data_IF_168917394226
#
_entry.id   IF_168917394226
#
_cell.length_a   1.000
_cell.length_b   1.000
_cell.length_c   1.000
_cell.angle_alpha   90.00
_cell.angle_beta   90.00
_cell.angle_gamma   90.00
#
_symmetry.space_group_name_H-M   'P 1'
#
loop_
_entity.id
_entity.type
_entity.pdbx_description
1 polymer ?
#
# COMPACT_ATOMS: atom_id res chain seq x y z
N UNK A 1 0.67 -22.09 2.91
CA UNK A 1 0.69 -20.19 2.57
C UNK A 1 1.50 -20.73 0.70
N UNK A 2 0.54 -20.21 0.06
CA UNK A 2 0.89 -20.91 -1.35
C UNK A 2 2.58 -19.61 -1.71
N UNK A 3 3.45 -20.62 -1.52
CA UNK A 3 4.88 -19.69 -2.05
C UNK A 3 4.80 -19.12 -3.72
N UNK A 4 4.78 -18.07 -3.84
CA UNK A 4 4.22 -17.42 -5.02
C UNK A 4 5.78 -17.48 -5.99
N UNK A 5 6.57 -17.28 -4.92
CA UNK A 5 8.18 -17.18 -5.69
C UNK A 5 8.13 -18.41 -7.11
N UNK A 6 8.84 -17.82 -7.97
CA UNK A 6 9.33 -18.63 -9.03
C UNK A 6 8.23 -18.60 -10.12
N UNK A 7 6.63 -18.19 -9.55
CA UNK A 7 5.61 -18.46 -10.35
C UNK A 7 5.31 -17.04 -11.15
N UNK A 8 4.44 -16.88 -12.69
CA UNK A 8 4.49 -15.79 -13.47
C UNK A 8 2.85 -15.84 -13.61
N UNK A 9 2.39 -14.85 -13.36
CA UNK A 9 1.12 -14.08 -12.53
C UNK A 9 0.67 -13.47 -14.00
N UNK A 10 -0.46 -14.51 -14.49
CA UNK A 10 -0.93 -14.29 -15.57
C UNK A 10 -0.34 -13.82 -17.03
N UNK A 11 0.87 -14.57 -17.06
CA UNK A 11 1.93 -14.61 -17.88
C UNK A 11 2.46 -13.24 -17.99
N UNK A 12 2.67 -12.45 -17.06
CA UNK A 12 3.30 -11.14 -17.27
C UNK A 12 3.95 -10.70 -16.44
N UNK A 13 4.00 -11.06 -14.56
CA UNK A 13 4.73 -10.86 -13.54
C UNK A 13 5.52 -11.63 -13.14
N UNK A 14 6.91 -12.29 -13.26
CA UNK A 14 7.75 -13.31 -12.82
C UNK A 14 8.27 -12.57 -11.55
N UNK A 15 7.47 -13.53 -10.30
CA UNK A 15 7.86 -13.19 -9.19
C UNK A 15 9.06 -13.86 -8.82
N UNK A 16 9.82 -13.03 -8.11
CA UNK A 16 10.90 -13.10 -7.34
C UNK A 16 11.54 -13.25 -5.92
N UNK A 17 10.67 -12.28 -5.12
CA UNK A 17 11.18 -12.23 -3.80
C UNK A 17 9.73 -11.64 -3.34
N UNK A 18 9.64 -12.15 -1.94
CA UNK A 18 8.65 -11.54 -0.69
C UNK A 18 9.67 -10.74 -0.07
N UNK A 19 8.87 -8.84 -0.27
CA UNK A 19 9.65 -8.18 0.19
C UNK A 19 8.97 -7.53 1.51
N UNK A 20 7.72 -8.45 1.86
CA UNK A 20 6.83 -7.66 3.09
C UNK A 20 6.04 -8.67 3.24
N UNK A 21 5.29 -8.73 4.47
CA UNK A 21 3.78 -9.40 4.69
C UNK A 21 3.31 -8.67 5.85
N UNK A 22 2.11 -8.77 5.67
CA UNK A 22 1.02 -8.35 6.29
C UNK A 22 -0.33 -9.05 6.81
N UNK A 23 -1.06 -8.56 7.49
CA UNK A 23 -2.28 -8.92 8.26
C UNK A 23 -3.15 -9.52 6.89
N UNK A 24 -3.40 -8.33 5.44
CA UNK A 24 -3.76 -8.72 4.64
C UNK A 24 -3.52 -9.13 3.38
N UNK A 25 -2.47 -8.69 2.96
CA UNK A 25 -1.63 -8.99 1.47
C UNK A 25 -0.53 -9.55 2.61
N UNK A 26 0.50 -10.27 1.17
CA UNK A 26 2.08 -10.24 0.90
C UNK A 26 2.77 -9.50 0.04
N UNK A 27 3.50 -8.64 -0.03
CA UNK A 27 4.03 -8.21 -1.13
C UNK A 27 5.03 -8.90 -1.44
N UNK A 28 5.55 -8.73 -2.91
CA UNK A 28 6.48 -9.36 -3.86
C UNK A 28 6.86 -8.71 -4.23
N UNK A 29 8.45 -8.46 -4.75
CA UNK A 29 9.19 -7.98 -5.80
C UNK A 29 9.10 -9.59 -6.73
N UNK A 30 8.95 -8.31 -8.70
CA UNK A 30 8.78 -9.48 -9.54
C UNK A 30 9.29 -8.43 -10.23
N UNK A 31 9.33 -8.95 -12.12
CA UNK A 31 10.32 -8.46 -12.87
C UNK A 31 8.88 -8.83 -14.20
N UNK A 32 8.44 -7.44 -14.84
CA UNK A 32 7.88 -8.07 -15.95
C UNK A 32 8.53 -8.66 -17.31
N UNK A 33 7.95 -9.49 -17.94
CA UNK A 33 7.81 -10.58 -18.51
C UNK A 33 7.72 -10.38 -19.73
N UNK A 34 6.19 -10.56 -19.45
CA UNK A 34 5.05 -10.48 -20.56
C UNK A 34 5.56 -9.26 -21.30
N UNK A 35 4.84 -9.28 -22.97
CA UNK A 35 5.19 -7.73 -23.41
C UNK A 35 3.79 -7.16 -24.03
N UNK A 36 2.32 -7.72 -23.24
CA UNK A 36 1.23 -7.15 -23.18
C UNK A 36 1.33 -6.49 -21.99
N UNK A 37 2.08 -6.32 -20.91
CA UNK A 37 2.12 -5.44 -20.09
C UNK A 37 1.86 -4.22 -19.52
N UNK A 38 1.40 -3.18 -18.57
CA UNK A 38 1.56 -2.04 -18.57
C UNK A 38 2.43 -1.23 -18.75
N UNK A 39 3.55 -2.00 -18.52
CA UNK A 39 4.90 -1.36 -18.36
C UNK A 39 5.70 -1.98 -19.36
N UNK A 40 6.89 -1.68 -19.41
CA UNK A 40 7.99 -2.36 -20.34
C UNK A 40 8.57 -3.28 -19.58
N UNK A 41 8.87 -4.81 -20.47
CA UNK A 41 9.38 -5.89 -20.01
C UNK A 41 10.61 -5.43 -19.47
N UNK A 42 11.08 -6.24 -18.34
CA UNK A 42 12.40 -6.18 -17.81
C UNK A 42 11.78 -5.36 -16.87
N UNK A 43 10.61 -4.76 -16.46
CA UNK A 43 10.43 -3.44 -15.35
C UNK A 43 10.12 -4.31 -13.98
N UNK A 44 11.39 -3.73 -12.98
CA UNK A 44 11.12 -4.67 -11.74
C UNK A 44 9.67 -3.50 -11.33
N UNK A 45 8.76 -4.55 -10.85
CA UNK A 45 7.32 -3.54 -10.05
C UNK A 45 7.28 -4.65 -8.43
N UNK A 46 6.37 -3.94 -7.73
CA UNK A 46 6.10 -4.39 -6.32
C UNK A 46 4.69 -5.29 -6.67
N UNK A 47 4.23 -6.25 -5.96
CA UNK A 47 3.26 -6.81 -6.49
C UNK A 47 2.59 -7.38 -4.73
N UNK A 48 1.29 -6.68 -4.88
CA UNK A 48 1.23 -6.61 -3.78
C UNK A 48 -0.26 -7.53 -4.01
N UNK A 49 -0.18 -8.94 -2.99
CA UNK A 49 -1.33 -10.44 -3.25
C UNK A 49 -1.79 -10.35 -1.93
N UNK A 50 -3.21 -10.70 -2.76
CA UNK A 50 -4.72 -10.76 -1.10
C UNK A 50 -3.68 -11.99 -0.45
N UNK A 51 -3.86 -12.37 0.62
CA UNK A 51 -4.38 -14.06 1.37
C UNK A 51 -4.85 -14.41 1.03
N UNK A 52 -4.94 -15.88 0.68
CA UNK A 52 -6.07 -16.59 -0.05
C UNK A 52 -7.25 -16.65 1.24
N UNK A 53 -7.04 -17.07 2.62
CA UNK A 53 -7.90 -17.42 3.69
C UNK A 53 -8.74 -15.72 4.07
N UNK A 54 -8.90 -14.58 2.68
CA UNK A 54 -9.11 -13.48 2.87
C UNK A 54 -10.52 -13.51 1.62
N UNK A 55 -9.66 -14.21 0.90
CA UNK A 55 -10.72 -14.48 -0.85
C UNK A 55 -11.59 -15.27 -0.66
N UNK A 56 -12.69 -15.83 0.60
CA UNK A 56 -13.66 -16.04 0.80
C UNK A 56 -15.08 -15.27 1.23
N UNK A 57 -14.40 -13.99 1.35
CA UNK A 57 -15.63 -13.18 1.77
C UNK A 57 -15.47 -12.33 0.75
N UNK A 58 -16.95 -12.28 0.15
CA UNK A 58 -17.25 -11.54 -1.10
C UNK A 58 -17.35 -9.81 -1.11
N UNK A 59 -17.47 -9.90 0.41
CA UNK A 59 -17.48 -7.95 0.58
C UNK A 59 -16.29 -7.87 0.58
N UNK A 60 -15.61 -8.61 1.05
CA UNK A 60 -13.29 -8.34 1.16
C UNK A 60 -12.98 -8.05 0.12
N UNK A 61 -13.50 -9.25 -0.98
CA UNK A 61 -13.08 -9.15 -2.46
C UNK A 61 -13.20 -7.68 -2.96
N UNK A 62 -14.67 -7.05 -2.93
CA UNK A 62 -15.29 -5.82 -3.68
C UNK A 62 -14.79 -4.76 -3.20
N UNK A 63 -14.54 -4.48 -1.72
CA UNK A 63 -13.96 -3.96 -1.53
C UNK A 63 -12.16 -3.57 -2.12
N UNK A 64 -11.79 -4.24 -1.98
CA UNK A 64 -10.34 -4.54 -2.75
C UNK A 64 -10.34 -4.27 -3.52
N UNK A 65 -11.09 -4.84 -4.86
CA UNK A 65 -11.48 -4.09 -6.58
C UNK A 65 -11.92 -3.18 -5.74
N UNK A 66 -12.77 -1.95 -5.46
CA UNK A 66 -13.29 -0.53 -5.81
C UNK A 66 -11.65 0.07 -5.14
N UNK A 67 -11.05 -0.21 -4.43
CA UNK A 67 -10.00 0.61 -3.43
C UNK A 67 -8.88 0.56 -4.63
N UNK A 68 -8.45 -0.49 -4.72
CA UNK A 68 -7.50 -0.91 -5.86
C UNK A 68 -7.35 0.22 -7.57
N UNK A 69 -8.52 0.03 -8.19
CA UNK A 69 -9.41 0.97 -9.07
C UNK A 69 -9.35 2.45 -8.70
N UNK A 70 -9.57 2.97 -7.34
CA UNK A 70 -9.35 4.31 -7.39
C UNK A 70 -7.93 4.87 -7.16
N UNK A 71 -7.30 4.06 -6.35
CA UNK A 71 -6.06 3.88 -6.41
C UNK A 71 -5.19 4.13 -7.70
N UNK A 72 -5.77 3.55 -8.38
CA UNK A 72 -5.03 3.79 -10.17
C UNK A 72 -5.25 4.47 -10.72
N UNK A 73 -6.04 5.03 -10.29
CA UNK A 73 -6.26 6.57 -11.11
C UNK A 73 -5.27 7.85 -10.49
N UNK A 74 -4.33 7.78 -9.07
CA UNK A 74 -3.71 8.92 -8.57
C UNK A 74 -2.41 8.68 -9.44
N UNK A 75 -2.07 9.93 -9.71
CA UNK A 75 -1.02 10.07 -10.51
C UNK A 75 -0.12 11.29 -10.36
N UNK A 76 0.57 11.17 -8.78
CA UNK A 76 1.34 12.34 -7.99
C UNK A 76 2.87 11.62 -8.02
N UNK A 77 3.83 12.30 -7.68
CA UNK A 77 5.36 11.81 -7.49
C UNK A 77 6.09 11.51 -6.29
N UNK A 78 4.47 12.26 -4.96
CA UNK A 78 4.94 11.74 -3.97
C UNK A 78 3.77 10.23 -3.46
N UNK A 79 2.83 9.84 -4.60
CA UNK A 79 2.20 8.65 -4.70
C UNK A 79 2.74 7.23 -5.08
N UNK A 80 2.92 6.26 -4.65
CA UNK A 80 3.68 4.80 -5.74
C UNK A 80 2.46 5.27 -6.58
N UNK A 81 2.87 4.36 -7.79
CA UNK A 81 2.13 4.40 -9.18
C UNK A 81 1.69 2.97 -9.04
N UNK A 82 0.50 2.72 -9.22
CA UNK A 82 -0.39 1.70 -9.42
C UNK A 82 -0.56 1.29 -11.20
N UNK A 83 0.31 0.56 -11.54
CA UNK A 83 0.06 0.04 -13.05
C UNK A 83 -0.77 -0.88 -13.41
N UNK A 84 -1.29 -1.92 -12.35
CA UNK A 84 -2.51 -2.91 -13.07
C UNK A 84 -3.02 -3.47 -11.51
N UNK A 85 -3.72 -3.56 -11.85
CA UNK A 85 -4.97 -4.44 -10.91
C UNK A 85 -5.24 -5.85 -11.60
N UNK A 86 -5.63 -7.28 -11.21
CA UNK A 86 -6.11 -7.91 -11.57
C UNK A 86 -7.03 -8.61 -9.89
N UNK A 87 -8.25 -8.94 -10.83
CA UNK A 87 -9.17 -9.66 -9.60
C UNK A 87 -9.32 -10.88 -10.07
N UNK A 88 -9.14 -11.87 -9.70
CA UNK A 88 -9.78 -13.68 -10.25
C UNK A 88 -10.59 -13.90 -9.28
N UNK A 89 -11.09 -15.20 -9.22
CA UNK A 89 -11.75 -16.16 -7.94
C UNK A 89 -10.41 -16.69 -7.31
N UNK A 90 -9.46 -16.85 -8.04
CA UNK A 90 -8.22 -17.88 -7.72
C UNK A 90 -7.12 -16.45 -6.89
N UNK A 91 -6.96 -15.36 -7.45
CA UNK A 91 -5.96 -15.11 -7.18
C UNK A 91 -6.44 -13.33 -7.74
N UNK A 92 -5.77 -12.38 -6.08
CA UNK A 92 -6.25 -10.81 -6.43
C UNK A 92 -4.74 -10.17 -5.85
N UNK A 93 -4.30 -9.67 -7.04
CA UNK A 93 -3.21 -8.68 -6.65
C UNK A 93 -3.33 -7.13 -7.26
N UNK A 94 -2.41 -6.32 -6.72
CA UNK A 94 -2.08 -4.67 -7.24
C UNK A 94 -1.23 -4.76 -7.38
N UNK A 95 -0.45 -4.41 -9.37
CA UNK A 95 0.92 -4.24 -9.43
C UNK A 95 1.29 -2.62 -9.23
N UNK A 96 2.55 -2.47 -8.78
CA UNK A 96 2.71 -0.78 -8.63
C UNK A 96 4.28 -0.77 -8.44
N UNK A 97 4.31 0.20 -8.89
CA UNK A 97 5.79 0.64 -8.49
C UNK A 97 6.80 -0.17 -7.77
N UNK A 98 8.31 -0.46 -8.13
CA UNK A 98 8.85 -0.51 -6.84
C UNK A 98 9.66 -0.34 -6.46
N UNK A 99 9.52 0.74 -5.45
CA UNK A 99 10.07 1.77 -4.75
C UNK A 99 11.78 1.33 -3.88
N UNK A 100 12.42 1.60 -4.73
CA UNK A 100 14.10 1.19 -3.84
C UNK A 100 14.29 2.32 -2.97
N UNK A 101 14.03 1.58 -1.84
CA UNK A 101 14.30 3.01 -0.51
C UNK A 101 14.04 2.28 0.72
N UNK A 102 14.31 3.27 1.85
CA UNK A 102 13.94 2.44 3.27
C UNK A 102 12.49 3.10 3.64
N UNK A 103 11.86 2.70 4.57
CA UNK A 103 10.82 3.30 5.15
C UNK A 103 10.93 4.36 6.22
N UNK A 104 9.95 5.58 6.26
CA UNK A 104 10.26 7.09 7.14
C UNK A 104 10.49 6.39 8.79
N UNK A 105 10.05 4.79 9.13
CA UNK A 105 9.60 4.21 10.20
C UNK A 105 11.37 4.26 10.68
N UNK A 106 12.02 3.51 9.73
CA UNK A 106 13.24 2.97 9.62
C UNK A 106 14.27 3.99 9.65
N UNK A 107 14.06 5.37 8.92
CA UNK A 107 15.08 6.53 8.87
C UNK A 107 14.52 7.40 9.88
N UNK A 108 13.49 6.92 11.06
CA UNK A 108 13.33 7.93 11.74
C UNK A 108 13.81 6.83 12.81
N UNK A 109 14.14 5.79 13.21
CA UNK A 109 14.89 5.17 14.00
C UNK A 109 16.28 4.86 13.82
N UNK A 110 17.06 4.94 12.35
CA UNK A 110 18.38 5.43 12.22
C UNK A 110 18.79 6.70 12.94
N UNK A 111 17.73 7.88 13.27
CA UNK A 111 18.18 9.23 13.57
C UNK A 111 17.72 9.23 15.14
N UNK A 112 17.62 8.39 15.48
CA UNK A 112 16.69 8.40 17.36
C UNK A 112 15.42 8.83 17.41
N UNK A 113 14.52 8.68 16.31
CA UNK A 113 13.42 8.81 17.05
C UNK A 113 13.06 10.70 16.49
N UNK A 114 13.83 11.23 15.73
CA UNK A 114 13.34 12.88 15.85
C UNK A 114 14.58 13.20 14.22
N UNK A 115 13.26 14.03 13.71
CA UNK A 115 14.45 15.24 12.31
C UNK A 115 14.50 16.48 12.90
N UNK A 116 14.85 16.92 11.69
CA UNK A 116 15.37 18.40 12.31
C UNK A 116 14.33 19.05 11.65
N UNK A 117 14.05 20.66 12.04
CA UNK A 117 13.30 21.05 11.41
C UNK A 117 12.89 21.26 9.85
N UNK A 118 14.39 20.71 8.73
CA UNK A 118 14.62 21.61 7.76
C UNK A 118 13.65 20.19 7.29
N UNK A 119 14.03 18.88 7.89
CA UNK A 119 13.65 17.51 7.08
C UNK A 119 12.29 17.66 7.31
N UNK A 120 11.35 17.49 8.86
CA UNK A 120 9.98 17.66 8.72
C UNK A 120 9.39 18.73 7.96
N UNK A 121 9.59 20.05 7.41
CA UNK A 121 8.85 20.92 6.58
C UNK A 121 9.43 20.06 5.61
N UNK A 122 10.48 19.42 4.45
CA UNK A 122 10.54 18.86 3.52
C UNK A 122 9.30 17.55 3.26
N UNK A 123 9.95 17.07 4.21
CA UNK A 123 8.50 15.97 4.43
C UNK A 123 7.20 16.15 4.76
N UNK A 124 6.92 16.95 5.30
CA UNK A 124 5.54 17.29 6.03
C UNK A 124 5.04 17.86 4.28
N UNK A 125 5.62 18.72 3.74
CA UNK A 125 5.09 19.42 2.14
C UNK A 125 5.03 18.53 1.36
N UNK A 126 5.52 17.31 1.32
CA UNK A 126 5.70 16.34 0.16
C UNK A 126 4.36 15.44 0.59
N UNK A 127 4.16 14.95 1.82
CA UNK A 127 2.93 14.06 2.31
C UNK A 127 1.91 15.11 1.97
N UNK A 128 1.97 16.55 2.07
CA UNK A 128 0.13 17.07 2.17
C UNK A 128 0.03 17.33 0.69
N UNK A 129 0.92 17.44 0.12
CA UNK A 129 0.93 17.76 -1.44
C UNK A 129 0.04 16.39 -1.92
N UNK A 130 0.83 14.99 -1.87
CA UNK A 130 -0.15 13.85 -2.22
C UNK A 130 -0.87 13.98 -1.52
N UNK A 131 -1.59 13.99 0.04
CA UNK A 131 -2.80 14.02 -0.21
C UNK A 131 -3.84 14.97 -0.27
N UNK A 132 -3.36 16.51 -0.94
CA UNK A 132 -4.70 17.17 -1.22
C UNK A 132 -4.72 16.16 -2.66
N UNK A 133 -4.12 16.09 -3.87
CA UNK A 133 -4.19 14.90 -4.73
C UNK A 133 -4.50 14.03 -4.70
N UNK A 134 -5.13 13.04 -3.61
CA UNK A 134 -5.42 11.52 -3.32
C UNK A 134 -7.17 12.80 -3.04
N UNK A 135 -7.41 13.41 -2.23
CA UNK A 135 -8.61 13.87 -1.90
C UNK A 135 -9.63 14.95 -2.76
N UNK A 136 -8.75 15.39 -3.87
CA UNK A 136 -9.50 15.82 -5.12
C UNK A 136 -10.06 14.81 -6.05
N UNK A 137 -9.40 13.63 -5.65
CA UNK A 137 -9.87 12.49 -6.67
C UNK A 137 -11.01 11.65 -5.84
N UNK A 138 -11.39 12.28 -4.79
CA UNK A 138 -12.32 11.00 -3.28
C UNK A 138 -11.49 10.20 -3.30
N UNK A 139 -10.33 10.13 -3.01
CA UNK A 139 -9.18 8.97 -2.24
C UNK A 139 -8.86 9.53 -0.60
N UNK A 140 -9.16 9.16 0.43
CA UNK A 140 -8.83 9.22 1.76
C UNK A 140 -7.64 8.10 2.27
N UNK A 141 -6.68 8.25 2.69
CA UNK A 141 -6.05 7.16 2.80
C UNK A 141 -6.10 6.32 3.52
N UNK A 142 -6.19 7.29 5.43
CA UNK A 142 -6.78 6.54 6.58
C UNK A 142 -5.79 5.51 7.30
N UNK A 143 -4.26 5.33 6.68
CA UNK A 143 -3.81 4.48 7.05
C UNK A 143 -2.26 5.40 7.27
N UNK A 144 -2.26 6.55 7.41
CA UNK A 144 -0.73 7.49 7.57
C UNK A 144 -0.11 7.24 8.66
N UNK A 145 1.19 6.66 8.61
CA UNK A 145 2.02 6.21 9.74
C UNK A 145 3.36 6.41 8.66
N UNK A 146 4.38 6.08 9.12
CA UNK A 146 6.10 6.47 9.05
C UNK A 146 5.97 4.12 8.19
N UNK A 147 5.41 3.75 8.76
CA UNK A 147 5.78 2.80 8.03
C UNK A 147 5.02 2.61 6.66
N UNK A 148 4.17 3.39 6.13
CA UNK A 148 3.09 3.57 4.88
C UNK A 148 3.95 4.93 3.80
N UNK A 149 5.39 4.75 4.42
CA UNK A 149 5.71 6.02 3.61
C UNK A 149 7.40 5.56 3.45
N UNK A 150 7.97 5.87 1.89
CA UNK A 150 9.00 5.72 1.18
C UNK A 150 9.87 6.69 1.22
N UNK A 151 11.56 6.52 2.11
CA UNK A 151 12.13 7.99 1.37
C UNK A 151 13.23 6.97 0.40
N UNK A 152 13.60 7.99 -0.64
CA UNK A 152 14.20 7.51 -1.82
C UNK A 152 15.60 7.97 -1.64
N UNK A 153 16.63 7.77 -1.92
CA UNK A 153 18.02 8.36 -1.73
C UNK A 153 18.28 9.80 -1.66
N UNK A 154 17.22 10.45 -3.00
CA UNK A 154 16.90 11.88 -3.26
C UNK A 154 16.22 12.65 -2.67
N UNK A 155 15.88 11.81 -1.60
CA UNK A 155 14.90 12.82 -0.53
C UNK A 155 13.32 13.01 -0.62
N UNK A 156 13.17 11.88 -2.29
CA UNK A 156 11.76 12.34 -2.20
C UNK A 156 10.76 11.07 -1.34
N UNK A 157 9.62 11.60 -1.45
CA UNK A 157 8.84 10.66 -0.43
C UNK A 157 7.97 10.25 -1.65
N UNK A 158 7.62 8.45 -1.52
CA UNK A 158 6.51 7.77 -1.97
C UNK A 158 5.56 7.28 -1.20
N UNK A 159 4.03 7.88 -1.04
CA UNK A 159 3.16 7.39 -0.13
C UNK A 159 2.40 5.99 -0.77
N UNK A 160 2.49 4.86 0.06
CA UNK A 160 1.83 3.89 -0.02
C UNK A 160 0.74 3.21 0.92
N UNK A 161 -0.38 2.12 -0.06
CA UNK A 161 -1.37 1.73 1.14
C UNK A 161 -2.46 2.34 1.34
N UNK A 162 -2.89 3.28 -0.04
CA UNK A 162 -3.84 4.53 0.51
C UNK A 162 -5.08 3.29 0.55
N UNK A 163 -5.51 3.44 1.20
CA UNK A 163 -7.60 2.96 1.55
C UNK A 163 -7.68 1.38 2.02
N UNK A 164 -6.47 0.63 1.58
CA UNK A 164 -6.72 -1.03 1.54
C UNK A 164 -6.73 -1.40 3.11
N UNK A 165 -6.30 -0.76 4.11
CA UNK A 165 -6.60 -0.88 5.50
C UNK A 165 -8.11 -1.11 6.21
N UNK A 166 -8.77 -0.56 5.69
CA UNK A 166 -10.38 -0.46 6.23
C UNK A 166 -10.84 -1.73 6.29
N UNK A 167 -10.53 -2.25 5.39
CA UNK A 167 -11.13 -3.93 5.40
C UNK A 167 -10.86 -4.60 7.06
N UNK A 168 -9.49 -4.31 6.90
CA UNK A 168 -8.76 -5.20 8.24
C UNK A 168 -9.46 -4.95 9.78
N UNK A 169 -10.18 -3.53 9.47
CA UNK A 169 -11.04 -3.56 10.76
C UNK A 169 -12.32 -3.81 11.16
N UNK A 170 -13.41 -4.01 10.63
CA UNK A 170 -13.95 -4.54 10.44
C UNK A 170 -14.38 -5.98 10.95
N UNK A 171 -13.50 -6.49 11.02
CA UNK A 171 -13.32 -8.23 11.05
C UNK A 171 -12.56 -8.29 12.69
N UNK A 172 -11.37 -7.31 12.92
CA UNK A 172 -11.42 -7.11 14.44
C UNK A 172 -12.44 -7.18 15.29
N UNK A 173 -13.61 -6.18 15.20
CA UNK A 173 -14.21 -5.79 15.93
C UNK A 173 -15.07 -7.44 16.11
N UNK A 174 -15.57 -7.77 15.60
CA UNK A 174 -15.98 -9.21 15.61
C UNK A 174 -15.28 -10.30 16.38
N UNK A 175 -13.52 -10.73 16.61
CA UNK A 175 -13.50 -11.12 17.32
C UNK A 175 -12.38 -10.59 18.16
N UNK A 176 -12.68 -10.70 19.31
CA UNK A 176 -12.14 -10.42 20.67
C UNK A 176 -9.92 -10.28 20.44
N UNK A 177 -9.64 -10.04 19.37
CA UNK A 177 -7.92 -10.16 19.09
C UNK A 177 -7.38 -8.59 19.48
N UNK A 178 -6.36 -8.40 19.56
CA UNK A 178 -5.87 -7.44 20.08
C UNK A 178 -5.59 -6.74 18.74
N UNK A 179 -5.90 -5.22 18.55
CA UNK A 179 -5.39 -4.48 17.94
C UNK A 179 -4.18 -4.43 17.28
N UNK A 180 -3.43 -4.96 16.52
CA UNK A 180 -2.18 -5.32 16.36
C UNK A 180 -1.86 -4.21 15.01
N UNK A 181 -0.90 -3.26 15.41
CA UNK A 181 -0.32 -1.85 14.28
C UNK A 181 -1.23 -0.70 14.94
N UNK A 182 -0.83 0.39 14.39
CA UNK A 182 -1.25 1.83 14.47
C UNK A 182 -1.78 2.30 14.95
N UNK A 183 -1.88 1.59 16.19
CA UNK A 183 -3.44 1.96 16.93
C UNK A 183 -3.05 3.87 17.79
N UNK A 184 -1.35 3.71 17.72
CA UNK A 184 -0.19 5.50 18.02
C UNK A 184 -1.12 6.63 16.58
N UNK A 185 -1.51 6.06 15.57
CA UNK A 185 -1.66 6.42 14.20
C UNK A 185 -3.24 7.08 14.03
N UNK A 186 -4.21 6.23 14.92
CA UNK A 186 -5.42 5.90 14.77
C UNK A 186 -6.46 7.37 15.05
N UNK A 187 -7.18 8.16 14.33
CA UNK A 187 -7.76 8.96 14.62
C UNK A 187 -9.35 8.78 15.80
N UNK A 188 -9.44 10.22 16.01
CA UNK A 188 -10.51 10.01 17.27
C UNK A 188 -11.40 8.97 16.64
N UNK A 189 -12.38 9.75 15.11
CA UNK A 189 -13.19 9.30 14.86
C UNK A 189 -13.07 7.39 14.22
N UNK A 190 -12.14 7.25 13.75
CA UNK A 190 -11.43 5.72 13.18
C UNK A 190 -11.30 5.29 14.69
N UNK A 191 -11.12 5.42 15.82
CA UNK A 191 -11.21 4.70 16.72
C UNK A 191 -12.54 4.10 17.70
N UNK A 192 -13.39 5.44 16.82
CA UNK A 192 -15.41 4.96 17.22
C UNK A 192 -15.81 4.43 16.23
N UNK A 193 -14.91 3.82 14.83
CA UNK A 193 -15.92 3.45 14.03
C UNK A 193 -16.86 4.23 12.40
N UNK A 194 -15.80 5.63 13.68
CA UNK A 194 -17.59 6.67 12.63
C UNK A 194 -16.43 6.93 10.93
N UNK A 195 -17.54 7.52 10.23
CA UNK A 195 -16.80 8.09 8.87
C UNK A 195 -15.99 8.92 8.64
N UNK A 196 -14.71 8.33 8.36
CA UNK A 196 -13.51 9.08 7.98
C UNK A 196 -13.52 9.71 6.57
N UNK A 197 -13.32 11.36 7.20
CA UNK A 197 -13.08 12.26 6.05
C UNK A 197 -12.16 12.87 5.48
N UNK A 198 -11.46 13.84 4.76
CA UNK A 198 -10.31 14.47 4.47
C UNK A 198 -9.67 15.41 5.28
N UNK A 199 -10.43 15.72 6.36
CA UNK A 199 -9.80 16.45 7.91
C UNK A 199 -8.87 15.22 8.15
#
# INVERSE_FOLDING_TARGET
MDNLIGRTLDGLYAVRELIGTGGMANVYKAVVVGENGPVPVGTVVAVKVLRQELMHDPDLVRRFKNESKAISLLNHPNIVKVYDVSVSETLQYIVMEYVDGMTLREYLNERGGKLTSRETVHFISQILKALDHAHRNGVVHRDIKPQNIMLLDNGQLRMMDFGIARVSRAENQLGGGKAMGSVHYISPEQAKGDETDRK
#
